data_IF_017562512889
#
_entry.id   IF_017562512889
#
_cell.length_a   1.000
_cell.length_b   1.000
_cell.length_c   1.000
_cell.angle_alpha   90.00
_cell.angle_beta   90.00
_cell.angle_gamma   90.00
#
_symmetry.space_group_name_H-M   'P 1'
#
loop_
_entity.id
_entity.type
_entity.pdbx_description
1 polymer ?
#
# COMPACT_ATOMS: atom_id res chain seq x y z
N UNK A 1 4.83 -9.70 -7.07
CA UNK A 1 3.98 -9.14 -7.65
C UNK A 1 4.13 -7.46 -7.39
N UNK A 2 3.72 -6.73 -8.62
CA UNK A 2 4.63 -5.01 -7.98
C UNK A 2 2.63 -4.68 -7.72
N UNK A 3 2.93 -3.83 -6.54
CA UNK A 3 1.83 -2.68 -6.30
C UNK A 3 2.17 -1.35 -6.29
N UNK A 4 1.51 -0.56 -7.00
CA UNK A 4 1.89 0.87 -7.04
C UNK A 4 0.43 1.30 -6.40
N UNK A 5 0.97 2.40 -4.92
CA UNK A 5 -0.26 2.83 -4.27
C UNK A 5 -0.12 4.36 -4.38
N UNK A 6 -1.21 5.02 -5.10
CA UNK A 6 -1.63 6.88 -4.87
C UNK A 6 -2.34 7.07 -3.60
N UNK A 7 -1.84 8.19 -2.89
CA UNK A 7 -2.31 8.62 -1.96
C UNK A 7 -3.05 10.10 -2.38
N UNK A 8 -3.97 9.90 -2.17
CA UNK A 8 -4.82 11.35 -2.51
C UNK A 8 -3.98 12.66 -2.26
N UNK A 9 -4.31 13.91 -2.64
CA UNK A 9 -3.75 15.03 -2.67
C UNK A 9 -4.65 15.94 -1.58
N UNK A 10 -5.21 15.48 -1.06
CA UNK A 10 -6.35 15.76 0.16
C UNK A 10 -6.25 15.86 1.14
N UNK A 11 -6.01 17.02 2.03
CA UNK A 11 -5.50 17.28 3.60
C UNK A 11 -5.93 16.18 4.72
N UNK A 12 -5.32 15.37 4.66
CA UNK A 12 -5.51 14.46 5.96
C UNK A 12 -5.47 13.23 5.37
N UNK A 13 -5.09 13.09 4.26
CA UNK A 13 -4.99 11.37 3.33
C UNK A 13 -4.13 10.80 3.54
N UNK A 14 -2.94 11.21 4.23
CA UNK A 14 -1.82 10.12 4.37
C UNK A 14 -2.05 9.54 5.80
N UNK A 15 -1.10 8.92 5.99
CA UNK A 15 -1.12 8.11 7.36
C UNK A 15 0.18 7.09 7.68
N UNK A 16 0.24 7.47 9.12
CA UNK A 16 1.66 6.67 9.42
C UNK A 16 1.09 4.61 10.22
N UNK A 17 0.02 4.46 9.67
CA UNK A 17 -0.38 3.29 10.22
C UNK A 17 0.16 2.00 9.23
N UNK A 18 0.48 1.03 9.80
CA UNK A 18 0.65 -0.34 9.35
C UNK A 18 0.03 -0.70 7.99
N UNK A 19 0.14 -0.98 6.93
CA UNK A 19 -0.89 -1.25 6.06
C UNK A 19 -0.86 -2.56 5.28
N UNK A 20 -1.83 -3.35 5.23
CA UNK A 20 -1.90 -4.93 4.34
C UNK A 20 -2.23 -5.22 3.29
N UNK A 21 -1.67 -5.98 2.80
CA UNK A 21 -2.97 -6.58 1.08
C UNK A 21 -3.24 -7.98 1.14
N UNK A 22 -4.44 -8.50 0.74
CA UNK A 22 -4.29 -10.06 0.69
C UNK A 22 -4.81 -9.75 -1.01
N UNK A 23 -4.37 -10.27 -1.64
CA UNK A 23 -4.93 -10.50 -3.03
C UNK A 23 -5.34 -11.61 -3.41
N UNK A 24 -6.76 -11.82 -4.09
CA UNK A 24 -8.24 -13.08 -4.11
C UNK A 24 -8.04 -13.24 -5.79
N UNK A 25 -7.90 -14.45 -5.97
CA UNK A 25 -8.09 -15.02 -7.78
C UNK A 25 -8.63 -16.19 -7.22
N UNK A 26 -8.91 -16.59 -8.87
CA UNK A 26 -9.65 -18.35 -9.04
C UNK A 26 -9.21 -19.22 -8.17
N UNK A 27 -7.56 -19.17 -7.93
CA UNK A 27 -6.82 -20.40 -7.37
C UNK A 27 -7.10 -19.98 -6.17
N UNK A 28 -7.23 -19.49 -5.13
CA UNK A 28 -7.82 -18.75 -3.67
C UNK A 28 -6.62 -17.40 -3.60
N UNK A 29 -6.38 -17.47 -2.56
CA UNK A 29 -5.81 -16.22 -1.69
C UNK A 29 -4.09 -16.24 -1.71
N UNK A 30 -3.85 -14.76 -1.55
CA UNK A 30 -2.35 -14.80 -0.80
C UNK A 30 -2.49 -15.12 0.91
N UNK A 31 -1.11 -15.16 1.51
CA UNK A 31 -1.20 -14.74 2.59
C UNK A 31 -1.24 -13.05 2.59
N UNK A 32 -1.45 -12.56 3.96
CA UNK A 32 -1.74 -11.03 4.24
C UNK A 32 0.04 -10.61 4.14
N UNK A 33 -0.17 -10.07 3.27
CA UNK A 33 1.39 -9.05 3.47
C UNK A 33 1.40 -7.21 3.77
N UNK A 34 1.88 -7.19 5.02
CA UNK A 34 2.71 -5.96 5.04
C UNK A 34 2.82 -5.30 4.24
N UNK A 35 2.60 -3.79 3.53
CA UNK A 35 2.89 -3.51 2.67
C UNK A 35 3.77 -1.74 3.17
N UNK A 36 5.07 -1.74 3.30
CA UNK A 36 5.59 -0.29 3.99
C UNK A 36 7.39 -0.99 3.18
N UNK A 37 7.96 0.26 3.20
CA UNK A 37 9.24 -0.02 2.93
C UNK A 37 9.99 1.02 4.20
N UNK A 38 11.71 1.39 3.56
CA UNK A 38 12.08 2.46 4.48
C UNK A 38 11.94 3.83 4.65
N UNK A 39 10.85 4.39 3.59
CA UNK A 39 10.69 5.71 3.49
C UNK A 39 9.51 5.59 4.42
N UNK A 40 8.96 7.31 4.73
CA UNK A 40 7.53 7.70 4.61
C UNK A 40 6.72 6.82 3.51
N UNK A 41 5.57 5.81 4.11
CA UNK A 41 5.19 5.79 2.84
C UNK A 41 3.30 5.93 3.30
N UNK A 42 2.95 6.15 2.50
CA UNK A 42 1.08 6.12 1.94
C UNK A 42 1.20 7.88 2.39
N UNK A 43 2.11 8.66 2.37
CA UNK A 43 2.11 10.08 2.18
C UNK A 43 1.08 10.77 1.19
N UNK A 44 0.30 12.14 1.53
CA UNK A 44 -0.47 12.70 0.94
C UNK A 44 0.35 12.94 -0.81
N UNK A 45 -0.41 12.68 -2.02
CA UNK A 45 -0.13 13.02 -3.05
C UNK A 45 0.91 11.87 -3.23
N UNK A 46 1.39 11.38 -2.89
CA UNK A 46 3.01 10.17 -3.20
C UNK A 46 2.74 8.87 -4.32
N UNK A 47 3.14 8.84 -4.87
CA UNK A 47 3.31 7.28 -5.40
C UNK A 47 4.37 6.09 -4.62
N UNK A 48 3.88 5.01 -3.87
CA UNK A 48 4.71 4.22 -3.44
C UNK A 48 4.18 3.59 -4.37
N UNK A 49 5.72 2.59 -4.06
CA UNK A 49 6.04 1.23 -5.11
C UNK A 49 6.42 0.04 -4.30
N UNK A 50 5.87 -0.92 -4.32
CA UNK A 50 6.04 -2.26 -3.24
C UNK A 50 6.10 -3.30 -4.39
N UNK A 51 7.16 -4.15 -3.75
CA UNK A 51 8.00 -5.35 -4.67
C UNK A 51 7.48 -6.85 -4.00
#
# INVERSE_FOLDING_TARGET
WNVWVWTSDVRGAGTDANVFITIYGDKGKTDETQIGNATDNFEKGELDKFK
#
